data_IF_060539327723
#
_entry.id   IF_060539327723
#
_cell.length_a   1.000
_cell.length_b   1.000
_cell.length_c   1.000
_cell.angle_alpha   90.00
_cell.angle_beta   90.00
_cell.angle_gamma   90.00
#
_symmetry.space_group_name_H-M   'P 1'
#
loop_
_entity.id
_entity.type
_entity.pdbx_description
1 polymer ?
#
# COMPACT_ATOMS: atom_id res chain seq x y z
N UNK A 1 14.69 -27.68 -0.95
CA UNK A 1 15.04 -27.40 -1.74
C UNK A 1 15.32 -25.62 -2.35
N UNK A 2 16.04 -25.06 -2.09
CA UNK A 2 15.70 -23.57 -2.54
C UNK A 2 15.64 -23.30 -3.79
N UNK A 3 14.97 -22.30 -4.24
CA UNK A 3 15.35 -21.89 -6.07
C UNK A 3 16.33 -21.31 -6.22
N UNK A 4 16.47 -21.47 -7.37
CA UNK A 4 17.53 -20.42 -7.95
C UNK A 4 17.50 -19.03 -7.88
N UNK A 5 18.39 -18.20 -8.72
CA UNK A 5 18.08 -16.72 -8.92
C UNK A 5 17.27 -16.53 -9.88
N UNK A 6 16.91 -17.21 -10.79
CA UNK A 6 16.03 -17.12 -12.19
C UNK A 6 14.47 -16.93 -11.59
N UNK A 7 14.15 -18.59 -10.73
CA UNK A 7 12.99 -18.85 -10.39
C UNK A 7 12.57 -17.80 -9.50
N UNK A 8 13.56 -17.18 -8.25
CA UNK A 8 13.17 -16.06 -7.57
C UNK A 8 12.50 -15.12 -8.24
N UNK A 9 13.32 -14.48 -9.77
CA UNK A 9 13.12 -13.46 -9.97
C UNK A 9 11.46 -13.76 -11.15
N UNK A 10 11.65 -14.75 -11.38
CA UNK A 10 9.89 -15.25 -12.12
C UNK A 10 8.47 -15.02 -11.12
N UNK A 11 8.79 -15.52 -9.94
CA UNK A 11 7.77 -15.87 -8.83
C UNK A 11 7.72 -14.18 -8.47
N UNK A 12 9.19 -13.14 -8.47
CA UNK A 12 8.51 -11.65 -8.09
C UNK A 12 7.25 -11.42 -9.73
N UNK A 13 8.25 -11.68 -10.28
CA UNK A 13 7.58 -11.50 -11.82
C UNK A 13 6.36 -11.79 -12.18
N UNK A 14 5.70 -12.77 -11.47
CA UNK A 14 4.29 -13.79 -11.75
C UNK A 14 3.35 -12.75 -10.75
N UNK A 15 4.46 -12.31 -9.22
CA UNK A 15 3.00 -11.87 -8.38
C UNK A 15 2.51 -9.79 -8.80
N UNK A 16 3.82 -9.80 -9.56
CA UNK A 16 3.73 -8.12 -9.93
C UNK A 16 3.16 -8.37 -11.29
N UNK A 17 2.75 -9.35 -12.25
CA UNK A 17 1.74 -9.67 -13.05
C UNK A 17 0.31 -9.70 -12.71
N UNK A 18 0.16 -10.13 -11.16
CA UNK A 18 -1.19 -10.13 -10.93
C UNK A 18 -1.73 -8.78 -10.38
N UNK A 19 -0.88 -7.98 -9.61
CA UNK A 19 -1.43 -6.14 -8.96
C UNK A 19 -1.76 -5.74 -10.59
N UNK A 20 -0.66 -5.83 -11.40
CA UNK A 20 -0.65 -5.16 -12.91
C UNK A 20 -2.39 -5.21 -13.67
N UNK A 21 -2.94 -6.43 -13.65
CA UNK A 21 -3.57 -7.11 -13.96
C UNK A 21 -5.46 -6.75 -12.92
N UNK A 22 -5.32 -6.21 -12.25
CA UNK A 22 -6.16 -5.61 -11.66
C UNK A 22 -6.85 -4.59 -12.23
N UNK A 23 -5.78 -3.63 -12.98
CA UNK A 23 -5.73 -2.10 -13.50
C UNK A 23 -6.13 -0.99 -12.50
N UNK A 24 -6.13 -1.34 -11.20
CA UNK A 24 -6.61 -0.39 -10.41
C UNK A 24 -5.15 0.57 -10.02
N UNK A 25 -5.33 2.15 -9.40
CA UNK A 25 -4.09 2.28 -9.63
C UNK A 25 -4.64 3.67 -8.15
N UNK A 26 -3.60 4.14 -7.07
CA UNK A 26 -3.66 4.41 -6.73
C UNK A 26 -2.88 5.82 -6.31
N UNK A 27 -3.34 7.49 -5.49
CA UNK A 27 -2.16 8.44 -5.77
C UNK A 27 -1.61 8.16 -4.04
N UNK A 28 0.07 8.69 -4.18
CA UNK A 28 0.59 7.83 -2.65
C UNK A 28 0.55 9.35 -2.57
N UNK A 29 0.01 10.13 -1.40
CA UNK A 29 -0.08 11.12 -0.54
C UNK A 29 0.74 11.10 0.76
N UNK A 30 1.85 11.52 0.73
CA UNK A 30 2.59 11.95 1.58
C UNK A 30 2.50 13.27 2.84
N UNK A 31 2.32 13.40 4.10
CA UNK A 31 2.60 14.57 4.83
C UNK A 31 3.73 15.73 4.66
N UNK A 32 3.69 16.81 4.20
CA UNK A 32 4.48 17.38 3.98
C UNK A 32 5.17 17.89 5.25
N UNK A 33 6.15 18.01 5.68
CA UNK A 33 7.03 18.32 6.92
C UNK A 33 7.39 20.36 7.28
N UNK A 34 6.26 20.15 7.75
CA UNK A 34 5.69 21.52 8.11
C UNK A 34 6.04 22.21 9.62
N UNK A 35 6.53 23.56 9.73
CA UNK A 35 7.00 23.74 11.49
C UNK A 35 4.94 23.70 11.56
N UNK A 36 5.25 22.49 12.81
CA UNK A 36 3.81 22.60 13.62
C UNK A 36 3.71 24.40 14.82
N UNK A 37 3.57 25.18 14.16
CA UNK A 37 3.01 26.43 14.83
C UNK A 37 1.48 26.55 15.06
N UNK A 38 1.81 26.04 16.33
CA UNK A 38 0.46 26.04 17.12
C UNK A 38 -0.93 25.21 16.12
N UNK A 39 -1.31 24.42 16.66
CA UNK A 39 -2.88 23.56 17.30
C UNK A 39 -3.54 24.11 16.18
N UNK A 40 -3.07 24.13 15.08
CA UNK A 40 -3.62 23.52 13.60
C UNK A 40 -3.87 22.25 12.35
N UNK A 41 -4.59 21.32 13.05
CA UNK A 41 -4.66 19.97 13.03
C UNK A 41 -4.85 19.19 11.79
N UNK A 42 -4.61 20.65 10.14
CA UNK A 42 -4.74 20.53 9.25
C UNK A 42 -3.47 20.01 8.58
N UNK A 43 -3.12 19.27 8.71
CA UNK A 43 -1.68 18.74 8.26
C UNK A 43 -1.99 18.60 6.54
N UNK A 44 -0.93 18.89 5.70
CA UNK A 44 -1.03 19.21 4.38
C UNK A 44 -0.08 17.94 3.60
N UNK A 45 -1.04 17.43 2.62
CA UNK A 45 -0.39 16.37 1.90
C UNK A 45 0.06 16.42 0.69
N UNK A 46 1.32 16.41 0.13
CA UNK A 46 1.51 16.38 -0.95
C UNK A 46 1.67 15.17 -1.85
N UNK A 47 1.17 15.05 -3.18
CA UNK A 47 1.01 13.92 -3.80
C UNK A 47 3.25 13.66 -4.27
N UNK A 48 2.99 12.20 -4.03
CA UNK A 48 4.70 11.77 -3.83
C UNK A 48 4.41 10.80 -5.35
N UNK A 49 3.72 9.94 -5.85
CA UNK A 49 3.81 9.29 -6.84
C UNK A 49 2.53 8.74 -7.11
N UNK A 50 1.91 7.65 -8.15
CA UNK A 50 0.68 6.97 -8.71
C UNK A 50 0.97 5.63 -8.59
N UNK A 51 0.74 4.70 -7.95
CA UNK A 51 0.95 3.44 -8.30
C UNK A 51 0.42 2.32 -8.32
N UNK A 52 0.42 1.20 -9.36
CA UNK A 52 -0.22 0.45 -9.22
C UNK A 52 -0.46 -0.74 -7.76
N UNK A 53 -1.66 -1.09 -7.47
CA UNK A 53 -2.10 -2.39 -6.53
C UNK A 53 -3.24 -2.45 -6.84
N UNK A 54 -3.59 -4.20 -6.51
CA UNK A 54 -4.81 -4.63 -5.87
C UNK A 54 -5.33 -4.45 -4.90
N UNK A 55 -6.69 -3.66 -4.93
CA UNK A 55 -7.47 -3.03 -3.96
C UNK A 55 -8.38 -4.44 -3.32
N UNK A 56 -8.49 -4.62 -1.96
CA UNK A 56 -9.75 -5.52 -1.85
C UNK A 56 -10.13 -4.96 -0.16
N UNK A 57 -11.15 -4.46 -0.65
CA UNK A 57 -12.08 -3.68 0.55
C UNK A 57 -12.63 -4.48 1.56
N UNK A 58 -12.44 -5.94 1.22
CA UNK A 58 -13.39 -6.75 2.79
C UNK A 58 -12.00 -7.49 2.88
N UNK A 59 -11.61 -6.94 4.32
CA UNK A 59 -10.37 -7.60 4.95
C UNK A 59 -10.68 -9.07 5.51
N UNK A 60 -9.90 -10.08 5.28
CA UNK A 60 -10.54 -11.10 6.20
C UNK A 60 -10.70 -10.88 7.54
N UNK A 61 -11.57 -12.05 7.57
CA UNK A 61 -12.58 -11.69 9.17
C UNK A 61 -11.64 -12.14 10.71
N UNK A 62 -10.10 -12.40 10.67
CA UNK A 62 -9.15 -12.17 11.79
C UNK A 62 -8.68 -10.47 11.92
N UNK A 63 -8.59 -9.55 11.06
CA UNK A 63 -8.43 -8.41 10.59
C UNK A 63 -9.29 -7.40 10.81
N UNK A 64 -11.33 -7.86 10.51
CA UNK A 64 -12.17 -7.53 10.97
C UNK A 64 -12.05 -6.29 12.18
N UNK A 65 -12.57 -5.01 11.70
CA UNK A 65 -12.63 -3.80 12.93
C UNK A 65 -11.63 -3.60 13.58
N UNK A 66 -9.90 -4.17 12.79
CA UNK A 66 -8.73 -3.41 13.04
C UNK A 66 -8.21 -2.18 11.52
N UNK A 67 -9.04 -2.78 10.69
CA UNK A 67 -8.58 -2.08 9.36
C UNK A 67 -9.81 -2.45 8.68
N UNK A 68 -9.90 -2.00 7.31
CA UNK A 68 -11.32 -1.47 6.44
C UNK A 68 -10.52 -2.13 5.03
N UNK A 69 -9.50 -2.07 4.49
CA UNK A 69 -9.34 -2.93 3.32
C UNK A 69 -7.76 -3.35 3.58
N UNK A 70 -7.46 -3.83 2.50
CA UNK A 70 -5.91 -4.68 2.34
C UNK A 70 -5.70 -4.13 1.15
N UNK A 71 -4.40 -3.78 0.49
CA UNK A 71 -4.14 -3.65 -0.82
C UNK A 71 -2.59 -4.32 -0.70
N UNK A 72 -2.29 -5.15 -1.74
CA UNK A 72 -1.25 -5.64 -2.56
C UNK A 72 -0.36 -4.46 -4.03
N UNK A 73 1.22 -4.06 -3.08
CA UNK A 73 1.32 -3.10 -4.32
C UNK A 73 3.10 -3.44 -4.58
N UNK A 74 3.34 -3.22 -5.51
CA UNK A 74 4.88 -3.59 -6.01
C UNK A 74 5.94 -3.46 -5.07
N UNK A 75 6.91 -4.42 -4.94
CA UNK A 75 7.98 -4.53 -3.91
C UNK A 75 8.81 -3.36 -3.96
N UNK A 76 8.70 -1.92 -4.98
CA UNK A 76 9.74 -0.74 -4.92
C UNK A 76 8.47 0.14 -5.06
N UNK A 77 7.61 -0.01 -4.98
CA UNK A 77 6.14 1.40 -4.12
C UNK A 77 6.99 2.29 -3.22
N UNK A 78 7.44 3.38 -3.44
CA UNK A 78 7.24 4.03 -2.19
C UNK A 78 6.17 4.45 -1.37
N UNK A 79 5.62 3.53 -0.53
CA UNK A 79 4.93 3.69 0.39
C UNK A 79 5.08 3.77 2.05
N UNK A 80 4.54 4.38 2.78
CA UNK A 80 4.86 4.22 4.33
C UNK A 80 3.55 4.18 5.09
N UNK A 81 4.13 3.60 6.46
CA UNK A 81 2.68 4.19 7.65
C UNK A 81 3.16 5.26 7.47
N UNK A 82 1.44 5.66 7.68
CA UNK A 82 0.79 7.01 7.55
C UNK A 82 0.63 7.91 6.16
N UNK A 83 1.00 7.61 5.04
CA UNK A 83 1.06 8.23 4.28
C UNK A 83 -0.54 7.93 3.52
N UNK A 84 -0.80 8.64 2.56
CA UNK A 84 -2.76 8.34 2.26
C UNK A 84 -2.39 7.60 0.85
N UNK A 85 -3.44 6.49 0.60
CA UNK A 85 -3.70 6.15 -0.55
C UNK A 85 -5.08 6.75 -1.13
N UNK A 86 -5.04 7.85 -2.19
CA UNK A 86 -6.72 8.09 -2.42
C UNK A 86 -6.53 7.33 -3.67
N UNK A 87 -6.79 6.21 -3.63
CA UNK A 87 -7.87 5.24 -4.83
C UNK A 87 -9.55 5.93 -5.35
N UNK A 88 -10.04 5.34 -6.37
CA UNK A 88 -11.05 6.17 -7.56
C UNK A 88 -12.17 6.59 -6.03
N UNK A 89 -12.66 5.64 -5.55
CA UNK A 89 -13.87 5.81 -4.45
C UNK A 89 -13.63 6.83 -2.88
N UNK A 90 -12.42 5.93 -2.71
CA UNK A 90 -11.67 6.23 -1.28
C UNK A 90 -11.07 6.38 -0.87
N UNK A 91 -10.64 7.46 -0.30
CA UNK A 91 -9.25 7.62 0.86
C UNK A 91 -8.63 6.57 2.01
N UNK A 92 -7.45 6.46 2.00
CA UNK A 92 -7.11 5.19 2.66
C UNK A 92 -6.25 5.62 3.61
N UNK A 93 -5.75 5.49 4.84
CA UNK A 93 -4.46 5.94 5.58
C UNK A 93 -3.66 4.45 6.26
N UNK A 94 -2.89 4.32 5.40
CA UNK A 94 -1.80 3.23 5.60
C UNK A 94 -1.65 2.82 7.10
N UNK A 95 -2.04 1.73 7.91
CA UNK A 95 -1.65 1.71 8.92
C UNK A 95 -0.23 0.94 9.06
N UNK A 96 -0.47 0.28 8.59
CA UNK A 96 0.99 -1.04 8.09
C UNK A 96 1.42 -1.53 7.05
N UNK A 97 2.97 -1.34 6.56
CA UNK A 97 3.10 -1.65 5.14
C UNK A 97 4.34 -2.54 5.79
N UNK A 98 4.05 -4.34 5.09
CA UNK A 98 4.70 -5.40 5.57
C UNK A 98 4.83 -5.94 4.01
N UNK A 99 6.80 -6.52 4.34
CA UNK A 99 7.21 -7.14 2.98
C UNK A 99 6.89 -8.38 3.10
N UNK A 100 6.51 -9.01 1.59
CA UNK A 100 6.13 -10.53 1.48
C UNK A 100 7.08 -11.23 0.95
N UNK A 101 7.67 -12.29 1.66
CA UNK A 101 8.71 -12.47 1.37
C UNK A 101 8.13 -14.37 0.20
N UNK A 102 8.80 -14.39 -0.71
CA UNK A 102 9.37 -15.88 -1.14
C UNK A 102 10.68 -16.52 -1.38
N UNK A 103 10.90 -17.16 -0.52
CA UNK A 103 12.65 -17.39 -1.09
C UNK A 103 13.52 -16.47 -1.00
N UNK A 104 13.34 -15.51 -0.02
CA UNK A 104 14.10 -14.72 0.74
C UNK A 104 13.97 -13.45 -0.69
N UNK A 105 13.14 -13.38 -1.29
CA UNK A 105 13.04 -12.25 -2.48
C UNK A 105 11.50 -11.77 -2.00
N UNK A 106 11.65 -10.70 -1.76
CA UNK A 106 10.65 -9.32 -1.89
C UNK A 106 9.92 -9.61 -2.87
N UNK A 107 8.67 -10.19 -2.52
CA UNK A 107 7.61 -10.35 -3.97
C UNK A 107 6.53 -9.09 -3.88
N UNK A 108 5.70 -8.32 -3.31
CA UNK A 108 5.24 -7.69 -2.60
C UNK A 108 4.98 -6.85 -1.67
N UNK A 109 4.67 -5.70 -1.28
CA UNK A 109 4.16 -5.24 -0.01
C UNK A 109 2.97 -5.38 0.29
N UNK A 110 2.29 -5.98 1.36
CA UNK A 110 0.71 -5.97 2.06
C UNK A 110 0.72 -4.47 2.81
N UNK A 111 -0.16 -3.98 2.51
CA UNK A 111 -0.81 -2.63 3.39
C UNK A 111 -2.25 -2.82 3.74
N UNK A 112 -1.42 -3.02 5.03
CA UNK A 112 -3.06 -2.62 5.85
C UNK A 112 -3.59 -1.23 5.82
N UNK A 113 -5.22 -1.37 5.76
CA UNK A 113 -5.49 0.64 5.14
C UNK A 113 -6.69 0.33 6.08
N UNK A 114 -7.13 1.65 6.84
CA UNK A 114 -8.14 2.44 7.62
C UNK A 114 -9.03 3.06 6.76
N UNK A 115 -9.73 3.61 6.13
CA UNK A 115 -10.39 4.67 5.34
C UNK A 115 -10.78 5.44 6.10
N UNK A 116 -10.32 6.96 5.83
CA UNK A 116 -10.45 8.02 5.53
C UNK A 116 -12.04 8.50 5.91
N UNK A 117 -12.88 8.92 6.62
CA UNK A 117 -14.47 9.24 6.08
C UNK A 117 -13.97 10.81 5.98
N UNK A 118 -14.66 11.18 5.11
CA UNK A 118 -14.66 12.66 4.65
C UNK A 118 -15.24 13.05 5.70
N UNK A 119 -14.79 14.26 5.89
CA UNK A 119 -15.75 15.15 6.74
C UNK A 119 -17.19 16.27 6.61
#
# INVERSE_FOLDING_TARGET
>A
MLLNDRERAEAVADVARLILSSGQTARVLRVVPGERLYGTDDAQYTEISVIPLELNETPPEELSGKIDALACVLPDADVRGEDRLAADRETYRIQSVEEEHFFGAVTHKNLQLVKLNGR
#
